data_IF_864683170843
#
_entry.id   IF_864683170843
#
_cell.length_a   1.000
_cell.length_b   1.000
_cell.length_c   1.000
_cell.angle_alpha   90.00
_cell.angle_beta   90.00
_cell.angle_gamma   90.00
#
_symmetry.space_group_name_H-M   'P 1'
#
loop_
_entity.id
_entity.type
_entity.pdbx_description
1 polymer ?
#
# COMPACT_ATOMS: atom_id res chain seq x y z
N UNK A 1 11.10 -13.45 -6.11
CA UNK A 1 10.21 -13.35 -5.60
C UNK A 1 8.78 -13.72 -5.58
N UNK A 2 7.72 -14.25 -5.01
CA UNK A 2 5.81 -14.65 -4.93
C UNK A 2 5.46 -12.89 -4.72
N UNK A 3 4.96 -13.24 -5.50
CA UNK A 3 3.21 -12.25 -5.62
C UNK A 3 1.59 -12.57 -4.99
N UNK A 4 2.26 -11.93 -3.39
CA UNK A 4 0.17 -12.06 -3.27
C UNK A 4 -1.01 -11.56 -3.98
N UNK A 5 -1.39 -12.33 -4.29
CA UNK A 5 -2.58 -11.92 -5.58
C UNK A 5 -3.58 -11.82 -4.67
N UNK A 6 -4.63 -10.96 -4.73
CA UNK A 6 -5.43 -10.93 -3.57
C UNK A 6 -6.59 -10.38 -4.77
N UNK A 7 -8.02 -11.11 -4.41
CA UNK A 7 -9.80 -11.17 -5.20
C UNK A 7 -10.72 -10.24 -4.68
N UNK A 8 -10.52 -10.63 -2.92
CA UNK A 8 -11.50 -10.03 -2.40
C UNK A 8 -11.16 -9.21 -0.94
N UNK A 9 -11.28 -8.23 -0.37
CA UNK A 9 -11.05 -7.74 0.70
C UNK A 9 -12.31 -7.66 1.88
N UNK A 10 -13.01 -7.84 2.72
CA UNK A 10 -13.78 -7.48 3.78
C UNK A 10 -13.96 -7.27 4.52
N UNK A 11 -14.21 -6.06 5.13
CA UNK A 11 -14.29 -5.72 6.88
C UNK A 11 -15.52 -6.74 7.46
N UNK A 12 -15.71 -7.55 8.51
CA UNK A 12 -16.34 -8.17 9.02
C UNK A 12 -16.10 -7.30 10.55
N UNK A 13 -17.26 -7.59 11.79
CA UNK A 13 -17.44 -7.36 13.30
C UNK A 13 -15.99 -8.01 13.45
N UNK A 14 -15.76 -8.79 13.56
CA UNK A 14 -13.98 -9.30 14.06
C UNK A 14 -12.65 -8.99 13.52
N UNK A 15 -12.94 -8.34 12.36
CA UNK A 15 -11.88 -7.71 11.81
C UNK A 15 -11.57 -8.00 10.68
N UNK A 16 -10.62 -7.57 9.55
CA UNK A 16 -10.37 -7.84 8.36
C UNK A 16 -9.96 -8.96 7.39
N UNK A 17 -10.74 -9.09 6.24
CA UNK A 17 -10.65 -10.62 5.63
C UNK A 17 -9.54 -10.76 4.22
N UNK A 18 -8.87 -11.04 3.88
CA UNK A 18 -8.28 -10.86 2.20
C UNK A 18 -8.88 -12.19 2.27
N UNK A 19 -9.27 -12.48 0.93
CA UNK A 19 -9.34 -13.58 -0.19
C UNK A 19 -7.75 -13.26 -1.05
N UNK A 20 -6.83 -13.97 -1.08
CA UNK A 20 -5.69 -14.31 -1.57
C UNK A 20 -4.99 -15.53 -1.76
N UNK A 21 -3.98 -15.65 -2.60
CA UNK A 21 -2.75 -16.89 -2.93
C UNK A 21 -1.79 -16.32 -3.18
N UNK A 22 -0.54 -17.17 -2.97
CA UNK A 22 0.62 -16.58 -3.61
C UNK A 22 0.82 -17.10 -5.26
N UNK A 23 1.09 -16.20 -6.15
CA UNK A 23 1.62 -16.67 -7.27
C UNK A 23 2.42 -17.63 -7.91
N UNK A 24 3.03 -17.99 -6.55
CA UNK A 24 3.96 -19.18 -6.56
C UNK A 24 2.71 -20.77 -6.25
N UNK A 25 1.78 -20.92 -5.65
CA UNK A 25 0.71 -21.74 -5.42
C UNK A 25 -0.54 -21.70 -6.60
N UNK A 26 -0.91 -22.92 -6.85
CA UNK A 26 -1.84 -23.38 -7.60
C UNK A 26 -2.81 -23.22 -6.81
N UNK A 27 -3.29 -23.14 -5.38
CA UNK A 27 -4.31 -23.57 -4.96
C UNK A 27 -5.29 -22.82 -4.87
N UNK A 28 -6.45 -22.61 -5.14
CA UNK A 28 -7.58 -21.75 -5.15
C UNK A 28 -7.27 -20.53 -4.12
N UNK A 29 -8.12 -19.08 -4.45
CA UNK A 29 -8.15 -18.24 -3.44
C UNK A 29 -8.51 -18.75 -2.50
N UNK A 30 -8.06 -18.49 -1.20
CA UNK A 30 -9.06 -18.57 -0.07
C UNK A 30 -9.24 -17.70 1.05
N UNK A 31 -9.91 -17.75 1.74
CA UNK A 31 -10.29 -16.20 2.70
C UNK A 31 -9.89 -16.46 3.97
N UNK A 32 -8.88 -16.00 5.18
CA UNK A 32 -8.44 -15.79 6.22
C UNK A 32 -8.20 -14.33 6.76
N UNK A 33 -8.46 -14.42 7.87
CA UNK A 33 -8.29 -13.23 8.93
C UNK A 33 -6.89 -12.75 8.71
N UNK A 34 -6.97 -11.44 7.79
CA UNK A 34 -5.86 -10.38 8.30
C UNK A 34 -5.17 -9.88 9.70
N UNK A 35 -4.64 -10.39 10.52
CA UNK A 35 -4.66 -9.88 11.95
C UNK A 35 -3.55 -8.61 12.09
N UNK A 36 -2.85 -8.67 11.09
CA UNK A 36 -2.05 -7.03 10.73
C UNK A 36 -3.39 -6.31 10.40
N UNK A 37 -4.22 -6.36 9.27
CA UNK A 37 -5.00 -4.92 8.97
C UNK A 37 -6.09 -4.90 9.84
N UNK A 38 -6.27 -6.21 10.30
CA UNK A 38 -7.46 -5.96 11.84
C UNK A 38 -7.05 -4.63 12.71
N UNK A 39 -5.46 -5.03 13.03
CA UNK A 39 -5.65 -3.97 14.58
C UNK A 39 -5.23 -2.61 13.49
N UNK A 40 -4.73 -2.95 12.68
CA UNK A 40 -4.84 -1.24 12.07
C UNK A 40 -6.34 -0.99 11.38
N UNK A 41 -6.87 -1.58 11.40
CA UNK A 41 -8.46 -1.07 10.76
C UNK A 41 -8.78 -1.12 12.83
N UNK A 42 -8.88 -1.72 13.58
CA UNK A 42 -9.35 -0.99 14.60
C UNK A 42 -8.73 0.34 15.75
N UNK A 43 -7.38 0.17 14.97
CA UNK A 43 -6.92 1.69 15.76
C UNK A 43 -7.00 2.95 14.58
N UNK A 44 -7.13 2.49 13.66
CA UNK A 44 -7.03 4.01 12.70
C UNK A 44 -8.03 3.73 11.25
N UNK A 45 -8.87 3.19 11.88
CA UNK A 45 -10.60 2.78 10.66
C UNK A 45 -9.90 2.27 9.65
N UNK A 46 -11.12 2.82 8.05
CA UNK A 46 -10.94 3.12 7.24
C UNK A 46 -9.51 3.21 6.32
N UNK A 47 -9.01 4.50 6.74
CA UNK A 47 -7.97 5.46 6.57
C UNK A 47 -6.58 4.51 6.93
N UNK A 48 -6.44 3.55 7.88
CA UNK A 48 -5.11 3.21 8.20
C UNK A 48 -5.15 1.60 7.39
N UNK A 49 -6.32 1.58 7.17
CA UNK A 49 -6.74 -0.20 6.38
C UNK A 49 -6.27 0.24 5.19
N UNK A 50 -6.91 1.37 4.49
CA UNK A 50 -6.66 1.82 2.90
C UNK A 50 -5.14 2.29 2.56
N UNK A 51 -4.10 2.76 3.68
CA UNK A 51 -3.07 2.90 3.56
C UNK A 51 -2.01 2.00 3.52
N UNK A 52 -2.70 0.53 4.35
CA UNK A 52 -1.65 -0.51 4.43
C UNK A 52 -1.87 -1.66 3.18
N UNK A 53 -3.28 -1.51 2.86
CA UNK A 53 -3.85 -2.24 1.56
C UNK A 53 -2.63 -1.81 0.01
N UNK A 54 -2.69 -0.16 0.00
CA UNK A 54 -1.93 0.60 -1.10
C UNK A 54 -0.47 0.19 -0.43
N UNK A 55 0.05 -0.01 0.86
CA UNK A 55 1.41 -0.36 0.64
C UNK A 55 1.55 -1.74 0.34
N UNK A 56 0.67 -2.64 0.42
CA UNK A 56 0.77 -4.07 0.29
C UNK A 56 0.71 -4.02 -1.83
N UNK A 57 0.36 -3.11 -2.38
CA UNK A 57 0.06 -3.37 -3.46
C UNK A 57 1.10 -2.76 -4.36
N UNK A 58 1.99 -2.16 -3.47
CA UNK A 58 3.40 -1.63 -4.14
C UNK A 58 4.37 -2.13 -3.68
N UNK A 59 4.11 -2.49 -2.64
CA UNK A 59 5.63 -3.76 -2.33
C UNK A 59 5.13 -5.45 -2.59
N UNK A 60 4.45 -5.24 -2.47
CA UNK A 60 4.70 -7.82 -2.83
C UNK A 60 2.91 -8.05 -2.99
N UNK A 61 1.84 -6.81 -3.26
CA UNK A 61 0.60 -7.79 -3.85
C UNK A 61 0.12 -7.31 -4.99
N UNK A 62 -0.66 -8.11 -5.72
CA UNK A 62 -1.70 -7.46 -7.06
C UNK A 62 -3.17 -8.14 -6.38
N UNK A 63 -3.94 -6.80 -7.31
CA UNK A 63 -5.42 -7.10 -7.16
C UNK A 63 -5.77 -7.87 -8.70
N UNK A 64 -6.47 -9.18 -8.29
CA UNK A 64 -7.14 -10.02 -9.05
C UNK A 64 -8.75 -9.96 -8.80
N UNK A 65 -9.47 -10.17 -10.55
CA UNK A 65 -10.30 -10.75 -10.73
C UNK A 65 -11.58 -8.90 -10.40
N UNK A 66 -12.97 -9.08 -10.16
CA UNK A 66 -13.95 -7.95 -10.56
C UNK A 66 -14.31 -7.90 -9.37
N UNK A 67 -14.12 -8.16 -8.12
CA UNK A 67 -14.86 -8.33 -7.15
C UNK A 67 -15.12 -6.94 -6.31
N UNK A 68 -16.22 -5.80 -6.14
CA UNK A 68 -16.27 -4.49 -5.99
C UNK A 68 -15.46 -3.98 -4.97
N UNK A 69 -15.06 -4.50 -3.58
CA UNK A 69 -14.32 -4.42 -2.81
C UNK A 69 -13.08 -4.30 -3.20
N UNK A 70 -12.46 -4.28 -4.42
CA UNK A 70 -10.84 -4.21 -5.14
C UNK A 70 -11.00 -2.65 -5.98
N UNK A 71 -12.17 -1.85 -6.59
CA UNK A 71 -12.54 -0.76 -7.07
C UNK A 71 -12.24 0.69 -6.64
N UNK A 72 -12.08 0.53 -5.29
CA UNK A 72 -11.93 1.52 -4.47
C UNK A 72 -10.01 1.72 -4.53
N UNK A 73 -9.19 0.53 -4.64
CA UNK A 73 -8.14 0.55 -4.53
C UNK A 73 -7.39 0.80 -6.16
N UNK A 74 -8.38 0.12 -6.90
CA UNK A 74 -8.08 0.27 -8.33
C UNK A 74 -8.00 1.76 -8.91
N UNK A 75 -9.00 2.83 -8.39
CA UNK A 75 -9.07 3.75 -8.37
C UNK A 75 -8.45 4.74 -7.85
N UNK A 76 -7.02 4.64 -6.96
CA UNK A 76 -6.30 4.59 -6.11
C UNK A 76 -5.07 4.69 -6.88
N UNK A 77 -4.43 3.45 -7.50
CA UNK A 77 -3.49 2.97 -7.80
C UNK A 77 -3.35 2.97 -9.71
N UNK A 78 -4.39 3.31 -9.93
CA UNK A 78 -4.31 3.03 -11.46
C UNK A 78 -3.87 4.71 -12.53
N UNK A 79 -4.51 5.46 -11.21
CA UNK A 79 -4.52 6.72 -11.43
C UNK A 79 -3.65 7.68 -12.68
N UNK A 80 -3.23 8.68 -12.88
CA UNK A 80 -2.30 9.55 -13.25
C UNK A 80 -1.89 10.46 -12.14
N UNK A 81 -2.69 10.58 -11.36
CA UNK A 81 -2.15 11.25 -9.88
C UNK A 81 -1.69 9.97 -8.72
N UNK A 82 -1.54 9.24 -8.77
CA UNK A 82 -0.84 8.16 -8.50
C UNK A 82 0.21 8.00 -8.94
N UNK A 83 0.53 8.02 -10.39
CA UNK A 83 1.78 7.66 -10.73
C UNK A 83 2.92 9.18 -10.46
N UNK A 84 2.02 10.05 -10.45
CA UNK A 84 2.51 11.58 -10.38
C UNK A 84 3.31 11.30 -8.83
N UNK A 85 2.27 11.34 -7.77
CA UNK A 85 2.46 10.90 -6.33
C UNK A 85 3.70 10.06 -6.26
N UNK A 86 3.77 9.13 -6.66
CA UNK A 86 5.00 7.65 -6.31
C UNK A 86 5.69 8.13 -7.51
N UNK A 87 6.13 8.97 -8.21
CA UNK A 87 7.16 9.77 -9.07
C UNK A 87 7.97 10.98 -8.23
N UNK A 88 6.98 11.74 -7.35
CA UNK A 88 7.36 12.81 -6.74
C UNK A 88 8.53 12.15 -5.40
N UNK A 89 7.44 11.38 -4.76
CA UNK A 89 8.61 10.74 -3.41
C UNK A 89 9.43 9.87 -3.90
N UNK A 90 9.74 9.16 -5.10
CA UNK A 90 10.63 8.19 -5.57
C UNK A 90 11.80 8.73 -5.51
N UNK A 91 12.02 10.46 -6.56
CA UNK A 91 12.48 11.50 -6.69
C UNK A 91 13.03 11.81 -5.58
N UNK A 92 12.54 12.46 -4.54
CA UNK A 92 13.00 12.88 -3.13
C UNK A 92 13.63 11.69 -2.54
N UNK A 93 13.34 10.13 -2.46
CA UNK A 93 14.37 9.33 -2.03
C UNK A 93 15.53 9.03 -2.75
N UNK A 94 15.94 9.24 -3.77
CA UNK A 94 16.79 9.11 -4.66
C UNK A 94 17.48 10.07 -4.87
N UNK A 95 17.29 11.52 -4.44
CA UNK A 95 17.66 12.89 -4.28
C UNK A 95 18.54 12.19 -3.10
N UNK A 96 18.08 12.25 -1.90
CA UNK A 96 18.53 11.35 -0.89
C UNK A 96 19.72 10.53 -0.62
N UNK A 97 19.55 9.07 -1.28
CA UNK A 97 19.99 8.62 -1.64
C UNK A 97 21.57 9.05 -2.44
N UNK A 98 21.12 9.64 -3.67
CA UNK A 98 22.42 10.19 -4.30
C UNK A 98 23.57 11.21 -3.62
N UNK A 99 23.10 12.06 -2.17
CA UNK A 99 23.49 12.37 -1.40
C UNK A 99 24.48 12.33 -0.10
N UNK A 100 23.98 10.68 -0.51
CA UNK A 100 25.23 9.98 0.77
C UNK A 100 26.49 9.45 -0.16
N UNK A 101 27.62 9.58 0.70
CA UNK A 101 28.88 9.08 0.64
C UNK A 101 28.76 7.77 0.06
N UNK A 102 30.15 7.57 -0.97
CA UNK A 102 29.84 6.19 -1.82
C UNK A 102 30.50 5.20 -0.62
N UNK A 103 31.04 5.50 0.58
CA UNK A 103 30.83 4.54 1.77
C UNK A 103 29.65 4.03 2.35
N UNK A 104 28.86 5.44 2.91
CA UNK A 104 27.54 5.24 3.33
C UNK A 104 26.58 4.14 2.46
N UNK A 105 26.70 4.98 1.07
CA UNK A 105 25.55 3.85 -0.27
C UNK A 105 25.55 2.37 -0.12
N UNK A 106 27.76 2.08 -0.16
CA UNK A 106 27.79 0.70 0.75
C UNK A 106 27.39 -0.14 1.80
N UNK A 107 27.05 0.63 2.64
CA UNK A 107 26.48 0.06 4.07
C UNK A 107 25.70 0.25 4.19
N UNK A 108 24.13 0.92 3.69
CA UNK A 108 22.99 1.16 4.06
C UNK A 108 22.36 -0.50 3.87
N UNK A 109 22.82 -1.13 3.40
CA UNK A 109 22.44 -3.00 3.52
C UNK A 109 22.63 -3.65 3.97
N UNK A 110 23.90 -3.20 4.78
CA UNK A 110 24.77 -4.15 5.19
C UNK A 110 25.68 -3.77 6.38
N UNK A 111 25.92 -2.28 7.00
CA UNK A 111 26.16 -2.05 8.17
C UNK A 111 25.76 -0.77 8.54
N UNK A 112 24.90 -0.91 9.81
CA UNK A 112 24.03 0.43 9.73
C UNK A 112 25.16 1.41 10.06
N UNK A 113 25.55 1.89 9.99
CA UNK A 113 26.41 3.88 10.06
C UNK A 113 25.07 4.13 10.75
N UNK A 114 24.93 5.30 11.23
CA UNK A 114 24.51 6.00 11.53
C UNK A 114 23.68 6.87 10.65
N UNK A 115 24.52 7.56 9.74
CA UNK A 115 23.74 8.16 8.59
C UNK A 115 22.80 7.11 7.96
N UNK A 116 23.30 5.61 7.47
CA UNK A 116 22.70 4.26 6.84
C UNK A 116 21.16 4.25 7.67
N UNK A 117 21.44 4.74 8.66
CA UNK A 117 20.20 4.64 9.88
C UNK A 117 18.80 5.57 9.43
N UNK A 118 19.41 7.00 9.63
CA UNK A 118 18.73 8.10 9.34
C UNK A 118 18.51 7.68 7.65
N UNK A 119 19.04 7.60 7.10
CA UNK A 119 18.57 7.38 5.12
C UNK A 119 17.52 6.49 5.11
N UNK A 120 17.54 5.29 5.93
CA UNK A 120 16.59 4.40 6.09
C UNK A 120 14.77 4.43 6.86
N UNK A 121 15.16 5.21 7.91
CA UNK A 121 14.61 6.44 8.53
C UNK A 121 13.60 7.29 7.96
N UNK A 122 14.42 7.93 7.25
CA UNK A 122 13.68 8.83 6.17
C UNK A 122 13.10 8.18 5.06
N UNK A 123 13.82 6.82 4.00
CA UNK A 123 13.28 6.47 3.11
C UNK A 123 11.39 6.11 3.48
N UNK A 124 11.54 5.22 4.95
CA UNK A 124 10.33 4.74 5.73
C UNK A 124 9.57 5.64 5.80
N UNK A 125 10.02 6.85 6.27
CA UNK A 125 8.82 7.98 6.68
C UNK A 125 7.95 8.94 4.99
N UNK A 126 8.78 8.56 3.95
CA UNK A 126 8.78 9.10 2.61
C UNK A 126 7.73 7.97 1.86
N UNK A 127 7.82 6.98 2.03
CA UNK A 127 7.19 5.67 1.67
C UNK A 127 5.82 5.45 2.20
N UNK A 128 5.93 5.89 3.67
CA UNK A 128 4.57 5.63 5.01
C UNK A 128 3.81 7.16 4.02
N UNK A 129 4.44 8.61 3.80
CA UNK A 129 3.54 9.73 3.48
C UNK A 129 2.96 8.98 1.74
N UNK A 130 3.94 9.01 0.97
CA UNK A 130 3.29 8.27 -0.55
C UNK A 130 2.03 7.43 -0.41
N UNK A 131 2.53 6.05 0.49
CA UNK A 131 0.82 5.25 0.88
C UNK A 131 0.18 6.31 1.31
N UNK A 132 -0.11 6.89 2.33
CA UNK A 132 -1.20 8.00 2.91
C UNK A 132 -1.82 8.59 2.11
N UNK A 133 -0.79 9.82 0.86
CA UNK A 133 -1.60 10.52 0.10
C UNK A 133 -2.27 9.51 -1.27
N UNK A 134 -1.76 8.40 -1.22
CA UNK A 134 -2.85 7.62 -2.34
C UNK A 134 -4.29 7.21 -1.85
N UNK A 135 -3.95 6.89 -0.46
CA UNK A 135 -5.10 5.97 -0.25
C UNK A 135 -5.88 6.98 0.05
N UNK A 136 -5.75 8.24 0.44
CA UNK A 136 -6.68 9.38 0.10
C UNK A 136 -7.47 9.41 -1.01
N UNK A 137 -7.16 8.67 -2.27
CA UNK A 137 -8.09 8.79 -3.23
C UNK A 137 -9.22 7.55 -2.98
N UNK A 138 -8.68 6.76 -2.09
CA UNK A 138 -9.78 5.68 -1.45
C UNK A 138 -10.45 6.61 -1.35
N UNK A 139 -10.54 7.58 -0.65
CA UNK A 139 -11.85 8.25 -0.07
C UNK A 139 -12.78 9.06 -1.14
N UNK A 140 -11.80 9.46 -1.79
CA UNK A 140 -12.48 10.18 -3.18
C UNK A 140 -13.51 9.26 -3.95
N UNK A 141 -13.18 8.26 -4.21
CA UNK A 141 -13.93 7.31 -4.92
C UNK A 141 -15.37 6.67 -4.35
N UNK A 142 -14.93 7.17 -2.71
CA UNK A 142 -16.25 6.77 -2.28
C UNK A 142 -17.24 7.76 -2.12
N UNK A 143 -16.69 9.15 -1.95
CA UNK A 143 -17.63 10.52 -2.57
C UNK A 143 -18.34 10.39 -3.38
N UNK A 144 -17.76 10.02 -4.50
CA UNK A 144 -18.44 9.84 -6.20
C UNK A 144 -19.14 8.86 -5.94
N UNK A 145 -19.05 7.66 -5.42
CA UNK A 145 -20.31 6.78 -5.36
C UNK A 145 -21.16 6.87 -4.79
N UNK A 146 -20.87 8.02 -3.48
CA UNK A 146 -22.40 7.99 -3.18
C UNK A 146 -23.30 9.29 -3.45
N UNK A 147 -22.61 9.83 -3.94
CA UNK A 147 -23.15 11.24 -4.98
C UNK A 147 -23.64 10.93 -5.92
N UNK A 148 -23.10 9.88 -6.53
CA UNK A 148 -24.24 8.94 -7.72
C UNK A 148 -24.96 7.94 -7.28
N UNK A 149 -25.37 7.46 -6.04
CA UNK A 149 -26.36 6.74 -5.83
C UNK A 149 -27.56 7.44 -4.93
N UNK A 150 -27.15 8.84 -4.68
CA UNK A 150 -27.75 9.66 -4.30
C UNK A 150 -28.74 10.45 -5.47
N UNK A 151 -28.22 10.34 -6.81
CA UNK A 151 -29.08 10.98 -7.78
C UNK A 151 -29.67 9.83 -8.82
N UNK A 152 -30.06 8.69 -7.81
CA UNK A 152 -30.44 7.65 -8.62
C UNK A 152 -32.18 7.44 -7.98
#
# INVERSE_FOLDING_TARGET
MSTELINRITVKKDGVYISSHSSNDTAPFHSWRCKGLSEIYAAEGQKGLDREIVCMLYEYAQLRGSHKSLDRYRYAIDSLQAQKIYKKYSDMIDERYESLDEADKKTVWYKLTEKAKEYRAYESEMRKKMYCEIAERCEEYDKKQKSRDLER
#
